data_IF_107113073297
#
_entry.id   IF_107113073297
#
_cell.length_a   1.000
_cell.length_b   1.000
_cell.length_c   1.000
_cell.angle_alpha   90.00
_cell.angle_beta   90.00
_cell.angle_gamma   90.00
#
_symmetry.space_group_name_H-M   'P 1'
#
loop_
_entity.id
_entity.type
_entity.pdbx_description
1 polymer ?
#
# COMPACT_ATOMS: atom_id res chain seq x y z
N UNK A 1 4.01 2.82 6.19
CA UNK A 1 3.31 3.66 5.20
C UNK A 1 4.25 4.80 4.75
N UNK A 2 4.37 5.13 3.54
CA UNK A 2 5.10 6.71 3.28
C UNK A 2 3.81 7.65 3.26
N UNK A 3 4.03 9.00 3.68
CA UNK A 3 3.01 9.41 3.48
C UNK A 3 3.04 11.02 2.33
N UNK A 4 1.88 11.23 1.85
CA UNK A 4 2.00 12.41 1.17
C UNK A 4 2.90 12.30 0.03
N UNK A 5 3.70 11.42 -0.76
CA UNK A 5 4.20 10.83 -1.68
C UNK A 5 3.29 11.16 -3.30
N UNK A 6 1.94 10.60 -3.46
CA UNK A 6 1.20 10.14 -4.64
C UNK A 6 0.93 12.27 -5.43
N UNK A 7 0.81 12.74 -4.10
CA UNK A 7 0.09 14.27 -4.61
C UNK A 7 1.47 14.85 -5.49
N UNK A 8 2.84 14.48 -5.39
CA UNK A 8 3.58 15.23 -6.03
C UNK A 8 3.79 14.78 -7.58
N UNK A 9 3.13 13.42 -7.88
CA UNK A 9 3.15 12.55 -9.05
C UNK A 9 1.89 12.58 -10.19
N UNK A 10 0.69 12.72 -9.23
CA UNK A 10 -0.83 12.78 -9.78
C UNK A 10 -1.23 13.49 -8.60
N UNK A 11 -1.70 14.56 -9.28
CA UNK A 11 -1.91 16.15 -8.41
C UNK A 11 -3.44 15.59 -8.72
N UNK A 12 -4.58 15.96 -7.45
CA UNK A 12 -5.69 15.35 -7.74
C UNK A 12 -6.31 14.07 -7.27
N UNK A 13 -5.08 13.13 -7.13
CA UNK A 13 -5.65 11.68 -6.65
C UNK A 13 -6.54 11.46 -5.24
N UNK A 14 -7.39 10.44 -5.19
CA UNK A 14 -8.09 10.37 -3.96
C UNK A 14 -6.65 9.95 -3.19
N UNK A 15 -6.10 8.83 -3.56
CA UNK A 15 -4.94 8.28 -3.03
C UNK A 15 -3.79 9.07 -2.62
N UNK A 16 -3.69 9.27 -1.51
CA UNK A 16 -2.28 10.08 -0.85
C UNK A 16 -0.98 9.57 -0.85
N UNK A 17 -0.79 8.03 0.15
CA UNK A 17 0.12 7.66 0.87
C UNK A 17 0.45 6.65 -0.29
N UNK A 18 1.29 5.49 0.13
CA UNK A 18 1.84 4.51 0.08
C UNK A 18 1.85 3.50 1.15
N UNK A 19 1.01 2.56 1.01
CA UNK A 19 1.47 1.59 1.94
C UNK A 19 2.26 0.42 1.16
N UNK A 20 3.36 0.04 2.16
CA UNK A 20 4.30 -1.15 1.74
C UNK A 20 3.81 -2.53 2.19
N UNK A 21 3.79 -3.16 1.80
CA UNK A 21 3.75 -4.49 1.83
C UNK A 21 4.32 -5.60 0.96
N UNK A 22 4.07 -7.00 1.40
CA UNK A 22 4.66 -7.84 0.98
C UNK A 22 4.16 -8.13 -0.42
N UNK A 23 4.81 -8.71 -1.75
CA UNK A 23 4.17 -8.69 -2.75
C UNK A 23 3.30 -9.96 -2.69
N UNK A 24 2.10 -9.49 -2.85
CA UNK A 24 1.18 -10.65 -3.29
C UNK A 24 0.70 -10.89 -4.38
N UNK A 25 0.54 -9.72 -5.39
CA UNK A 25 -0.08 -10.01 -6.98
C UNK A 25 0.48 -10.70 -8.17
N UNK A 26 1.57 -10.81 -7.50
CA UNK A 26 2.68 -12.09 -8.21
C UNK A 26 2.28 -13.66 -7.77
N UNK A 27 2.43 -13.92 -9.21
CA UNK A 27 2.52 -16.06 -8.85
C UNK A 27 3.69 -16.24 -8.04
N UNK A 28 4.79 -15.52 -8.22
CA UNK A 28 6.30 -15.80 -8.09
C UNK A 28 6.41 -14.80 -6.74
N UNK A 29 7.00 -15.94 -5.77
CA UNK A 29 7.76 -15.24 -4.38
C UNK A 29 9.09 -14.68 -4.69
N UNK A 30 9.40 -13.62 -5.04
CA UNK A 30 10.58 -12.36 -5.04
C UNK A 30 11.95 -12.93 -4.13
N UNK A 31 11.51 -13.92 -3.25
CA UNK A 31 12.15 -14.37 -1.75
C UNK A 31 13.02 -13.35 -1.22
N UNK A 32 14.51 -13.40 -0.58
CA UNK A 32 15.82 -13.04 -0.28
C UNK A 32 16.73 -12.96 -1.68
N UNK A 33 17.07 -11.47 -1.84
CA UNK A 33 17.97 -11.39 -2.53
C UNK A 33 19.17 -11.15 -1.82
N UNK A 34 20.23 -12.47 -1.70
CA UNK A 34 21.50 -12.06 -1.21
C UNK A 34 22.64 -11.71 -1.84
N UNK A 35 23.40 -11.20 -1.80
CA UNK A 35 24.63 -10.40 -2.44
C UNK A 35 25.61 -10.04 -1.50
N UNK A 36 26.66 -9.87 -1.74
CA UNK A 36 27.79 -9.62 -0.99
C UNK A 36 27.65 -9.28 0.41
N UNK A 37 27.02 -10.27 1.17
CA UNK A 37 26.48 -10.34 2.23
C UNK A 37 25.78 -9.86 2.98
N UNK A 38 24.87 -8.95 2.18
CA UNK A 38 23.60 -7.97 2.46
C UNK A 38 22.49 -9.11 1.71
N UNK A 39 21.56 -8.88 2.49
CA UNK A 39 19.79 -9.38 2.04
C UNK A 39 19.08 -8.02 1.56
N UNK A 40 18.24 -8.14 0.53
CA UNK A 40 17.40 -7.30 -0.08
C UNK A 40 16.41 -8.06 -0.05
N UNK A 41 15.10 -7.68 0.86
CA UNK A 41 13.53 -8.01 0.09
C UNK A 41 13.02 -6.64 -0.35
N UNK A 42 11.78 -7.57 -1.12
CA UNK A 42 10.92 -6.91 -2.28
C UNK A 42 9.66 -6.18 -1.34
N UNK A 43 9.40 -5.17 -1.45
CA UNK A 43 8.07 -4.52 -0.86
C UNK A 43 7.37 -4.17 -2.25
N UNK A 44 5.78 -4.14 -1.86
CA UNK A 44 4.79 -3.67 -3.01
C UNK A 44 4.35 -2.84 -2.34
N UNK A 45 4.02 -1.52 -3.44
CA UNK A 45 3.39 -0.42 -2.75
C UNK A 45 1.88 -0.68 -3.62
N UNK A 46 0.73 0.36 -2.47
CA UNK A 46 -0.55 0.22 -2.23
C UNK A 46 -0.85 1.33 -2.01
N UNK A 47 -1.16 2.21 -2.92
CA UNK A 47 -1.89 3.54 -2.84
C UNK A 47 -3.07 3.16 -2.03
N UNK A 48 -3.03 4.15 -0.91
CA UNK A 48 -3.91 4.85 0.19
C UNK A 48 -4.67 5.71 -0.02
N UNK A 49 -5.64 6.22 0.94
CA UNK A 49 -6.15 7.89 0.98
C UNK A 49 -5.99 7.83 1.97
N UNK A 50 -6.58 9.61 2.80
CA UNK A 50 -5.91 9.96 3.61
C UNK A 50 -7.00 9.71 4.92
N UNK A 51 -8.15 9.32 5.04
CA UNK A 51 -9.19 8.35 5.44
C UNK A 51 -8.28 6.76 5.94
N UNK A 52 -7.65 6.35 5.46
CA UNK A 52 -6.82 4.69 4.74
C UNK A 52 -6.09 5.04 5.84
N UNK A 53 -5.20 5.97 5.81
CA UNK A 53 -3.76 6.40 6.63
C UNK A 53 -4.06 6.88 8.45
N UNK A 54 -5.31 7.51 8.46
CA UNK A 54 -6.02 7.63 9.51
C UNK A 54 -5.68 5.98 10.35
N UNK A 55 -7.27 5.79 9.73
CA UNK A 55 -7.34 4.33 10.16
C UNK A 55 -6.03 3.17 10.12
N UNK A 56 -4.97 3.42 9.46
CA UNK A 56 -4.14 3.04 10.27
C UNK A 56 -3.42 2.78 11.26
N UNK A 57 -3.18 4.65 11.44
CA UNK A 57 -2.79 4.91 12.56
C UNK A 57 -3.45 4.70 14.22
N UNK A 58 -4.86 4.61 13.60
CA UNK A 58 -5.87 4.30 14.98
C UNK A 58 -5.63 3.12 15.29
N UNK A 59 -6.36 2.27 14.59
CA UNK A 59 -6.66 0.48 14.67
C UNK A 59 -5.17 -0.02 14.41
N UNK A 60 -4.29 0.51 13.39
CA UNK A 60 -3.33 -0.34 12.92
C UNK A 60 -3.27 -0.86 11.43
N UNK A 61 -2.17 -1.85 10.86
CA UNK A 61 -2.12 -2.09 9.61
C UNK A 61 -3.27 -3.35 9.19
N UNK A 62 -3.51 -4.19 10.22
CA UNK A 62 -4.50 -5.46 10.26
C UNK A 62 -5.50 -4.75 9.40
N UNK A 63 -6.53 -3.83 10.51
CA UNK A 63 -7.75 -3.49 10.45
C UNK A 63 -8.13 -2.87 8.79
N UNK A 64 -7.18 -1.62 8.56
CA UNK A 64 -6.68 -1.55 6.64
C UNK A 64 -7.09 -2.66 6.12
N UNK A 65 -5.82 -3.27 6.17
CA UNK A 65 -5.54 -4.28 5.38
C UNK A 65 -6.95 -5.30 4.89
N UNK A 66 -7.68 -5.81 6.11
CA UNK A 66 -8.65 -6.48 6.16
C UNK A 66 -10.43 -5.60 5.27
N UNK A 67 -9.86 -4.57 6.06
CA UNK A 67 -10.79 -3.40 5.26
C UNK A 67 -10.60 -3.64 3.60
N UNK A 68 -9.45 -3.32 2.94
CA UNK A 68 -9.27 -3.14 1.83
C UNK A 68 -9.72 -4.83 1.13
N UNK A 69 -9.51 -5.28 1.52
CA UNK A 69 -9.31 -6.87 1.31
C UNK A 69 -11.66 -7.12 0.94
N UNK A 70 -12.12 -6.77 1.92
CA UNK A 70 -13.13 -6.83 2.50
C UNK A 70 -13.82 -6.10 1.92
N UNK A 71 -13.36 -5.17 0.90
CA UNK A 71 -14.38 -4.09 -0.09
C UNK A 71 -14.01 -4.58 -1.24
N UNK A 72 -12.89 -5.15 -1.49
CA UNK A 72 -12.85 -5.74 -3.06
C UNK A 72 -12.07 -4.57 -3.62
N UNK A 73 -11.27 -3.80 -3.01
CA UNK A 73 -10.80 -2.27 -3.44
C UNK A 73 -9.68 -2.02 -4.69
N UNK A 74 -9.88 -2.12 -5.47
CA UNK A 74 -9.00 -1.97 -7.06
C UNK A 74 -8.05 -0.87 -6.51
N UNK A 75 -7.48 -1.32 -5.96
CA UNK A 75 -5.72 -0.96 -5.03
C UNK A 75 -4.84 -0.47 -6.24
N UNK A 76 -5.18 -0.29 -7.68
CA UNK A 76 -4.35 0.16 -8.87
C UNK A 76 -5.15 1.15 -9.49
N UNK A 77 -6.79 1.74 -9.09
CA UNK A 77 -7.17 2.77 -9.17
C UNK A 77 -6.75 3.75 -8.53
N UNK A 78 -6.21 4.76 -8.57
CA UNK A 78 -5.50 6.05 -7.72
C UNK A 78 -6.77 6.92 -7.51
N UNK A 79 -8.54 6.72 -8.17
CA UNK A 79 -9.54 7.38 -8.24
C UNK A 79 -10.32 7.24 -7.83
N UNK A 80 -10.22 6.05 -6.86
CA UNK A 80 -11.19 4.90 -5.90
C UNK A 80 -11.59 5.69 -5.06
N UNK A 81 -12.87 5.98 -4.16
CA UNK A 81 -13.69 6.30 -3.63
C UNK A 81 -12.43 5.14 -2.12
N UNK A 82 -12.22 5.76 -0.62
CA UNK A 82 -11.59 5.25 0.24
C UNK A 82 -12.54 3.93 0.79
N UNK A 83 -11.98 3.25 1.56
CA UNK A 83 -12.86 1.79 1.61
C UNK A 83 -12.96 2.29 3.47
N UNK A 84 -12.70 3.30 3.80
CA UNK A 84 -13.33 3.71 5.40
C UNK A 84 -15.06 4.44 5.81
#
# INVERSE_FOLDING_TARGET
ILPDVIQAYFPGSTMQHLLLVHPFFWDDDFGVLEQDGRKTVWLQIIPISGSEFELAEEEGLVALEEKLEASGADVFDLLRPPVV
#
